data_IF_139264439179
#
_entry.id   IF_139264439179
#
_cell.length_a   1.000
_cell.length_b   1.000
_cell.length_c   1.000
_cell.angle_alpha   90.00
_cell.angle_beta   90.00
_cell.angle_gamma   90.00
#
_symmetry.space_group_name_H-M   'P 1'
#
loop_
_entity.id
_entity.type
_entity.pdbx_description
1 polymer ?
#
# COMPACT_ATOMS: atom_id res chain seq x y z
N UNK A 1 0.42 53.03 16.12
CA UNK A 1 0.20 51.63 15.47
C UNK A 1 0.82 50.46 16.92
N UNK A 2 -0.21 49.60 16.95
CA UNK A 2 0.35 48.86 18.23
C UNK A 2 0.35 47.34 17.82
N UNK A 3 1.58 47.12 18.07
CA UNK A 3 1.85 45.73 17.97
C UNK A 3 1.10 44.67 19.33
N UNK A 4 0.29 44.01 18.89
CA UNK A 4 -0.11 43.06 20.14
C UNK A 4 1.00 41.79 20.21
N UNK A 5 1.83 41.67 21.58
CA UNK A 5 2.48 40.67 21.45
C UNK A 5 1.66 39.15 22.04
N UNK A 6 1.55 38.00 21.87
CA UNK A 6 0.95 36.46 21.90
C UNK A 6 2.15 36.53 23.09
N UNK A 7 1.14 36.81 24.38
CA UNK A 7 2.55 36.08 25.28
C UNK A 7 1.73 34.61 26.00
N UNK A 8 2.92 33.29 25.20
CA UNK A 8 2.88 31.87 25.96
C UNK A 8 2.95 32.12 27.41
N UNK A 9 2.09 30.70 28.10
CA UNK A 9 2.36 30.87 29.20
C UNK A 9 3.55 30.27 29.49
N UNK A 10 4.46 30.70 30.82
CA UNK A 10 5.82 29.43 31.12
C UNK A 10 5.62 28.64 31.66
N UNK A 11 6.61 27.16 31.82
CA UNK A 11 6.61 26.20 32.07
C UNK A 11 6.05 25.90 34.03
N UNK A 12 5.62 24.97 33.81
CA UNK A 12 4.96 24.69 35.30
C UNK A 12 6.06 23.30 35.47
N UNK A 13 6.70 23.39 36.55
CA UNK A 13 7.43 22.14 37.57
C UNK A 13 6.65 21.46 38.05
N UNK A 14 7.78 20.59 37.48
CA UNK A 14 7.63 18.70 37.84
C UNK A 14 7.14 18.05 39.26
N UNK A 15 5.91 17.31 39.56
CA UNK A 15 5.63 17.18 41.39
C UNK A 15 4.43 16.88 41.32
N UNK A 16 3.99 16.26 41.11
CA UNK A 16 2.94 15.37 41.64
C UNK A 16 2.27 14.28 40.75
N UNK A 17 2.94 12.97 40.83
CA UNK A 17 1.95 11.99 39.65
C UNK A 17 0.28 11.98 40.04
N UNK A 18 -0.38 12.94 39.05
CA UNK A 18 -1.84 12.57 39.01
C UNK A 18 -2.21 11.33 37.80
N UNK A 19 -2.59 10.46 38.39
CA UNK A 19 -2.81 9.41 37.26
C UNK A 19 -4.26 10.49 37.03
N UNK A 20 -3.91 10.22 35.44
CA UNK A 20 -5.20 10.65 34.52
C UNK A 20 -5.84 8.58 34.24
N UNK A 21 -7.18 9.24 34.48
CA UNK A 21 -8.01 8.11 34.50
C UNK A 21 -7.87 8.49 32.84
N UNK A 22 -7.57 7.61 32.14
CA UNK A 22 -7.67 7.39 30.86
C UNK A 22 -9.02 6.66 31.15
N UNK A 23 -10.44 7.13 30.81
CA UNK A 23 -11.57 6.17 30.50
C UNK A 23 -11.67 6.17 28.72
N UNK A 24 -10.93 5.01 28.71
CA UNK A 24 -11.52 4.59 27.21
C UNK A 24 -12.53 4.44 26.88
N UNK A 25 -13.19 5.66 26.09
CA UNK A 25 -14.78 5.74 25.49
C UNK A 25 -15.15 4.53 24.30
N UNK A 26 -14.18 2.98 24.75
CA UNK A 26 -14.18 1.80 24.84
C UNK A 26 -14.53 1.33 25.38
N UNK A 27 -14.96 1.92 27.16
CA UNK A 27 -15.50 1.09 28.02
C UNK A 27 -17.48 1.14 28.27
N UNK A 28 -17.69 1.69 27.59
CA UNK A 28 -19.06 1.78 26.88
C UNK A 28 -19.69 0.85 26.14
N UNK A 29 -18.78 1.01 24.79
CA UNK A 29 -19.21 -0.22 23.95
C UNK A 29 -19.32 -1.85 24.78
N UNK A 30 -18.18 -1.92 25.13
CA UNK A 30 -18.00 -3.41 25.99
C UNK A 30 -18.79 -3.62 26.86
N UNK A 31 -20.04 -3.28 27.51
CA UNK A 31 -20.85 -3.26 28.63
C UNK A 31 -22.40 -3.96 27.66
N UNK A 32 -22.77 -2.92 26.73
CA UNK A 32 -23.82 -3.55 26.44
C UNK A 32 -23.48 -5.55 25.52
N UNK A 33 -22.11 -5.35 25.01
CA UNK A 33 -21.98 -6.35 24.62
C UNK A 33 -22.00 -7.90 25.64
N UNK A 34 -21.45 -7.47 26.61
CA UNK A 34 -20.96 -8.43 27.88
C UNK A 34 -21.85 -9.18 28.29
N UNK A 35 -23.00 -8.38 28.09
CA UNK A 35 -24.70 -9.48 28.93
C UNK A 35 -24.44 -10.81 27.73
N UNK A 36 -24.67 -10.35 26.13
CA UNK A 36 -24.72 -11.33 25.44
C UNK A 36 -23.41 -12.32 25.10
N UNK A 37 -22.27 -11.97 25.64
CA UNK A 37 -20.99 -12.59 25.76
C UNK A 37 -21.09 -14.53 26.60
N UNK A 38 -21.80 -14.34 27.62
CA UNK A 38 -22.23 -15.34 28.44
C UNK A 38 -23.33 -16.27 27.98
N UNK A 39 -23.53 -16.29 26.57
CA UNK A 39 -24.84 -17.55 26.07
C UNK A 39 -23.94 -18.12 24.90
N UNK A 40 -22.66 -17.15 24.32
CA UNK A 40 -22.05 -18.58 23.19
C UNK A 40 -21.23 -18.72 23.30
N UNK A 41 -20.34 -19.68 23.49
CA UNK A 41 -19.05 -20.19 23.26
C UNK A 41 -18.82 -20.15 21.78
N UNK A 42 -19.24 -19.41 21.20
CA UNK A 42 -17.95 -18.97 19.65
C UNK A 42 -17.41 -18.42 19.86
N UNK A 43 -16.24 -18.70 19.91
CA UNK A 43 -14.94 -17.51 20.15
C UNK A 43 -15.51 -17.23 18.38
N UNK A 44 -15.43 -16.09 18.19
CA UNK A 44 -16.07 -15.52 17.24
C UNK A 44 -13.96 -15.14 16.37
N UNK A 45 -13.86 -16.08 15.71
CA UNK A 45 -12.78 -15.81 14.90
C UNK A 45 -12.74 -14.92 14.18
N UNK A 46 -12.31 -13.61 14.39
CA UNK A 46 -11.90 -12.48 13.34
C UNK A 46 -10.78 -12.96 12.18
N UNK A 47 -11.23 -12.73 11.19
CA UNK A 47 -10.37 -12.68 10.16
C UNK A 47 -9.00 -12.40 10.19
N UNK A 48 -7.55 -13.22 10.52
CA UNK A 48 -6.51 -12.41 9.92
C UNK A 48 -6.14 -11.63 8.46
N UNK A 49 -5.79 -10.52 8.60
CA UNK A 49 -5.48 -9.91 7.23
C UNK A 49 -4.23 -9.22 7.23
N UNK A 50 -3.39 -9.82 6.05
CA UNK A 50 -1.94 -9.04 5.57
C UNK A 50 -2.06 -8.55 4.51
N UNK A 51 -1.28 -7.23 4.85
CA UNK A 51 -1.17 -6.26 3.62
C UNK A 51 0.57 -5.82 4.02
N UNK A 52 1.29 -6.36 2.36
CA UNK A 52 2.51 -6.07 2.39
C UNK A 52 2.87 -5.15 1.27
N UNK A 53 3.52 -4.18 1.72
CA UNK A 53 4.00 -3.02 0.60
C UNK A 53 5.09 -3.47 -0.26
N UNK A 54 5.28 -3.41 -1.21
CA UNK A 54 6.19 -3.68 -2.32
C UNK A 54 6.95 -2.26 -2.97
N UNK A 55 7.73 -1.51 -2.22
CA UNK A 55 7.86 0.05 -2.94
C UNK A 55 8.88 0.11 -4.42
N UNK A 56 9.09 0.88 -4.69
CA UNK A 56 10.01 0.91 -5.65
C UNK A 56 11.31 1.54 -5.71
N UNK A 57 12.57 1.49 -6.45
CA UNK A 57 13.27 1.90 -6.31
C UNK A 57 13.31 3.48 -6.10
N UNK A 58 13.65 4.31 -4.94
CA UNK A 58 13.68 5.40 -4.96
C UNK A 58 11.99 6.18 -4.38
N UNK A 59 11.11 5.08 -4.16
CA UNK A 59 10.12 5.40 -3.65
C UNK A 59 9.37 4.27 -2.36
N UNK A 60 10.05 5.07 -1.29
CA UNK A 60 9.57 4.16 -0.06
C UNK A 60 8.15 4.19 0.14
N UNK A 61 7.79 2.96 0.73
CA UNK A 61 7.00 2.79 1.43
C UNK A 61 6.08 4.00 2.58
N UNK A 62 6.50 5.31 3.08
CA UNK A 62 5.88 6.71 3.31
C UNK A 62 5.40 7.28 2.13
N UNK A 63 5.91 6.99 1.02
CA UNK A 63 5.37 7.77 0.08
C UNK A 63 3.65 7.83 -0.24
N UNK A 64 3.87 9.05 -0.62
CA UNK A 64 2.08 9.16 -0.39
C UNK A 64 1.44 7.83 -0.99
N UNK A 65 1.28 7.53 -1.77
CA UNK A 65 0.87 6.17 -3.29
C UNK A 65 0.54 5.33 -1.90
N UNK A 66 1.70 3.93 -1.40
CA UNK A 66 1.80 3.27 -0.40
C UNK A 66 1.20 3.54 0.67
N UNK A 67 1.62 5.38 1.23
CA UNK A 67 1.63 5.21 2.86
C UNK A 67 -0.04 5.12 2.93
N UNK A 68 -0.79 5.97 1.88
CA UNK A 68 -2.08 6.22 2.13
C UNK A 68 -3.20 4.92 1.78
N UNK A 69 -2.63 3.74 1.19
CA UNK A 69 -3.52 3.08 0.61
C UNK A 69 -2.92 1.98 2.42
N UNK A 70 -1.91 1.81 2.13
CA UNK A 70 -1.61 1.01 3.88
C UNK A 70 -2.50 1.83 5.55
N UNK A 71 -3.08 2.68 4.72
CA UNK A 71 -4.07 3.72 6.04
C UNK A 71 -5.32 3.23 5.60
N UNK A 72 -5.22 3.02 4.25
CA UNK A 72 -6.89 2.48 3.70
C UNK A 72 -7.37 1.03 4.04
N UNK A 73 -5.97 0.01 4.22
CA UNK A 73 -6.15 -1.37 4.32
C UNK A 73 -5.96 -1.60 6.09
N UNK A 74 -5.08 -0.97 6.75
CA UNK A 74 -5.85 -0.85 8.07
C UNK A 74 -7.57 -0.51 8.86
N UNK A 75 -7.84 0.63 7.99
CA UNK A 75 -9.18 0.88 7.75
C UNK A 75 -10.20 -0.28 7.99
N UNK A 76 -9.86 -0.66 6.74
CA UNK A 76 -10.68 -2.32 6.23
C UNK A 76 -10.33 -3.53 6.82
N UNK A 77 -9.46 -3.41 8.28
CA UNK A 77 -9.26 -4.57 9.27
C UNK A 77 -8.07 -5.49 8.77
N UNK A 78 -6.93 -5.19 7.97
CA UNK A 78 -5.62 -5.23 7.92
C UNK A 78 -4.78 -4.87 8.86
N UNK A 79 -4.93 -5.99 10.15
CA UNK A 79 -4.18 -5.83 11.29
C UNK A 79 -2.56 -6.15 11.19
N UNK A 80 -2.12 -6.97 10.13
CA UNK A 80 -0.96 -7.11 10.20
C UNK A 80 -0.18 -6.34 8.76
N UNK A 81 0.75 -5.50 9.21
CA UNK A 81 1.57 -4.81 8.02
C UNK A 81 3.20 -5.14 8.01
N UNK A 82 3.49 -5.38 6.41
CA UNK A 82 4.99 -5.56 6.73
C UNK A 82 5.20 -4.66 5.41
N UNK A 83 6.44 -3.72 5.67
CA UNK A 83 6.92 -2.77 4.72
C UNK A 83 7.93 -3.01 4.50
N UNK A 84 8.24 -3.71 2.76
CA UNK A 84 9.64 -3.70 2.54
C UNK A 84 10.73 -2.96 2.26
N UNK A 85 12.02 -3.40 2.30
CA UNK A 85 12.94 -1.92 2.28
C UNK A 85 14.00 -2.54 1.22
N UNK A 86 13.98 -1.92 0.14
CA UNK A 86 15.17 -2.17 -0.75
C UNK A 86 16.42 -1.67 -0.94
N UNK A 87 17.29 -1.86 -1.42
CA UNK A 87 18.86 -1.24 -1.04
C UNK A 87 19.27 -1.34 -2.78
N UNK A 88 19.20 -1.00 -3.56
CA UNK A 88 19.79 -0.71 -4.77
C UNK A 88 20.24 0.74 -5.19
N UNK A 89 21.24 0.29 -5.42
CA UNK A 89 22.60 1.70 -5.93
C UNK A 89 23.13 1.79 -7.69
N UNK A 90 22.76 1.21 -8.00
CA UNK A 90 23.04 1.23 -9.79
C UNK A 90 21.88 1.82 -10.52
N UNK A 91 22.79 3.04 -11.14
CA UNK A 91 22.28 3.93 -12.36
C UNK A 91 21.98 3.01 -13.53
N UNK A 92 21.51 4.33 -14.25
CA UNK A 92 21.15 3.94 -15.89
C UNK A 92 19.99 3.15 -15.96
N UNK A 93 19.32 2.52 -15.34
CA UNK A 93 17.97 1.39 -15.39
C UNK A 93 17.29 2.06 -16.82
N UNK A 94 16.87 3.32 -16.97
CA UNK A 94 15.70 3.76 -17.79
C UNK A 94 16.18 3.38 -19.60
N UNK A 95 15.86 2.91 -19.47
CA UNK A 95 16.11 2.45 -21.38
C UNK A 95 16.73 1.16 -21.57
N UNK A 96 17.57 0.83 -20.59
CA UNK A 96 18.21 -0.90 -20.09
C UNK A 96 17.45 -2.44 -19.82
N UNK A 97 16.94 -2.43 -20.85
CA UNK A 97 16.18 -3.96 -20.05
C UNK A 97 17.09 -4.63 -19.34
N UNK A 98 18.37 -4.81 -19.79
CA UNK A 98 19.38 -6.34 -18.99
C UNK A 98 19.44 -5.30 -17.40
N UNK A 99 19.75 -4.13 -17.26
CA UNK A 99 19.79 -3.33 -15.94
C UNK A 99 18.34 -3.64 -14.77
N UNK A 100 17.54 -3.31 -15.56
CA UNK A 100 15.72 -3.47 -15.31
C UNK A 100 15.58 -5.10 -14.56
N UNK A 101 16.28 -6.19 -15.51
CA UNK A 101 16.21 -7.05 -15.04
C UNK A 101 17.18 -7.45 -14.22
N UNK A 102 18.26 -7.36 -14.05
CA UNK A 102 19.36 -7.12 -12.50
C UNK A 102 19.15 -6.90 -11.44
N UNK A 103 18.41 -5.29 -11.96
CA UNK A 103 17.46 -4.54 -10.71
C UNK A 103 16.54 -5.40 -10.18
N UNK A 104 15.74 -5.93 -11.24
CA UNK A 104 14.24 -6.84 -10.54
C UNK A 104 14.97 -8.70 -9.70
N UNK A 105 15.94 -8.95 -10.34
CA UNK A 105 16.32 -10.43 -9.38
C UNK A 105 16.82 -10.00 -8.19
N UNK A 106 17.90 -8.88 -8.22
CA UNK A 106 18.18 -8.15 -6.91
C UNK A 106 16.77 -7.98 -6.19
N UNK A 107 16.03 -7.15 -6.07
CA UNK A 107 14.76 -6.81 -5.04
C UNK A 107 14.30 -7.79 -5.01
N UNK A 108 13.75 -9.09 -5.90
CA UNK A 108 13.41 -10.47 -5.99
C UNK A 108 13.99 -11.38 -4.85
N UNK A 109 14.99 -11.32 -4.60
CA UNK A 109 16.17 -11.90 -3.51
C UNK A 109 15.95 -11.51 -2.33
N UNK A 110 16.17 -9.88 -1.96
CA UNK A 110 15.92 -9.01 -1.04
C UNK A 110 13.85 -9.29 -0.82
N UNK A 111 13.19 -9.31 -1.53
CA UNK A 111 12.05 -9.77 -1.06
C UNK A 111 11.43 -11.13 -0.08
N UNK A 112 12.35 -12.14 -1.37
CA UNK A 112 12.20 -13.25 -0.84
C UNK A 112 12.85 -13.30 0.59
N UNK A 113 13.73 -13.14 1.36
CA UNK A 113 14.30 -12.84 2.60
C UNK A 113 13.75 -12.23 3.19
N UNK A 114 13.27 -10.94 2.96
CA UNK A 114 12.08 -10.44 4.20
C UNK A 114 11.06 -11.17 4.13
N UNK A 115 10.49 -11.83 3.57
CA UNK A 115 9.36 -12.66 3.46
C UNK A 115 9.48 -14.19 3.84
N UNK A 116 10.65 -14.49 3.98
CA UNK A 116 10.83 -16.22 4.38
C UNK A 116 10.20 -16.61 5.26
N UNK A 117 10.11 -16.30 6.57
CA UNK A 117 9.49 -15.95 7.80
C UNK A 117 7.91 -16.20 7.74
N UNK A 118 7.61 -15.58 6.85
CA UNK A 118 5.32 -14.89 6.86
C UNK A 118 5.12 -16.67 6.67
N UNK A 119 3.98 -17.17 7.73
CA UNK A 119 3.11 -18.51 7.73
C UNK A 119 2.12 -17.83 6.73
N UNK A 120 2.13 -17.78 5.37
CA UNK A 120 1.01 -17.22 4.75
C UNK A 120 -0.19 -18.08 4.74
N UNK A 121 -0.47 -19.53 5.01
CA UNK A 121 -1.41 -19.71 5.65
C UNK A 121 -2.55 -19.39 6.67
N UNK A 122 -1.65 -18.80 7.65
CA UNK A 122 -2.48 -18.41 8.68
C UNK A 122 -3.46 -16.72 8.32
N UNK A 123 -3.63 -16.53 7.02
CA UNK A 123 -3.73 -15.09 6.84
C UNK A 123 -5.41 -15.56 5.80
N UNK A 124 -6.26 -14.78 6.30
CA UNK A 124 -7.40 -15.32 5.27
C UNK A 124 -7.74 -14.73 4.22
N UNK A 125 -6.88 -13.37 4.04
CA UNK A 125 -7.19 -11.88 3.33
C UNK A 125 -5.25 -11.53 3.36
N UNK A 126 -4.77 -11.26 2.03
CA UNK A 126 -3.93 -10.81 1.73
C UNK A 126 -3.68 -10.16 0.90
N UNK A 127 -2.97 -8.96 0.67
CA UNK A 127 -3.32 -8.11 0.21
C UNK A 127 -1.85 -7.21 -0.22
N UNK A 128 -1.19 -6.83 -1.65
CA UNK A 128 -0.06 -6.46 -2.11
C UNK A 128 -0.05 -5.11 -2.63
N UNK A 129 0.08 -4.04 -1.81
CA UNK A 129 0.30 -3.02 -2.83
C UNK A 129 1.61 -2.89 -2.91
N UNK A 130 1.95 -2.51 -4.23
CA UNK A 130 2.93 -2.75 -4.84
C UNK A 130 3.19 -1.15 -5.60
N UNK A 131 4.74 -0.35 -5.84
CA UNK A 131 4.60 0.80 -6.62
C UNK A 131 5.95 0.05 -7.78
N UNK A 132 6.11 0.93 -9.07
CA UNK A 132 7.06 0.39 -10.14
C UNK A 132 7.81 -1.17 -10.00
N UNK A 133 8.76 -0.93 -10.10
CA UNK A 133 9.70 -2.14 -10.25
C UNK A 133 9.22 -3.50 -9.41
N UNK A 134 8.70 -2.75 -8.11
CA UNK A 134 7.94 -3.47 -6.91
C UNK A 134 6.70 -4.37 -7.59
N UNK A 135 5.72 -3.82 -8.44
CA UNK A 135 4.79 -4.20 -9.02
C UNK A 135 5.35 -5.21 -9.43
N UNK A 136 6.35 -5.75 -10.16
CA UNK A 136 6.94 -6.75 -11.15
C UNK A 136 7.21 -7.97 -9.80
N UNK A 137 7.80 -7.53 -8.42
CA UNK A 137 8.64 -8.05 -7.48
C UNK A 137 7.45 -8.81 -7.17
N UNK A 138 5.81 -7.94 -6.44
CA UNK A 138 5.10 -8.50 -5.92
C UNK A 138 4.08 -9.99 -6.64
N UNK A 139 3.84 -9.13 -8.14
CA UNK A 139 3.64 -10.36 -9.34
C UNK A 139 4.43 -11.58 -9.20
N UNK A 140 5.44 -11.74 -9.05
CA UNK A 140 6.24 -12.62 -9.64
C UNK A 140 6.82 -13.49 -7.95
N UNK A 141 6.63 -12.59 -7.10
CA UNK A 141 6.52 -13.53 -5.65
C UNK A 141 4.64 -14.24 -5.19
N UNK A 142 3.92 -13.65 -5.66
CA UNK A 142 2.61 -14.06 -5.37
C UNK A 142 2.34 -15.22 -6.32
N UNK A 143 2.61 -15.49 -7.67
CA UNK A 143 2.93 -16.15 -8.56
C UNK A 143 3.70 -17.83 -7.90
N UNK A 144 4.88 -17.08 -8.30
CA UNK A 144 6.31 -18.33 -7.40
C UNK A 144 5.83 -19.43 -6.54
N UNK A 145 4.95 -18.31 -4.95
CA UNK A 145 5.21 -19.10 -3.87
C UNK A 145 3.18 -19.58 -3.80
N UNK A 146 2.57 -19.47 -5.15
CA UNK A 146 0.96 -19.95 -4.79
C UNK A 146 0.01 -18.81 -4.05
N UNK A 147 0.53 -17.58 -3.98
CA UNK A 147 -0.09 -17.02 -2.63
C UNK A 147 -1.53 -16.72 -3.36
N UNK A 148 -2.58 -16.45 -2.73
CA UNK A 148 -3.72 -16.18 -3.11
C UNK A 148 -3.89 -14.47 -2.73
N UNK A 149 -3.80 -13.50 -3.33
CA UNK A 149 -3.65 -12.37 -2.62
C UNK A 149 -4.33 -11.87 -4.01
N UNK A 150 -4.46 -10.26 -3.56
CA UNK A 150 -5.04 -9.37 -4.05
C UNK A 150 -4.35 -8.09 -4.24
N UNK A 151 -3.99 -7.38 -5.41
CA UNK A 151 -3.09 -6.68 -5.65
C UNK A 151 -3.24 -5.19 -6.49
N UNK A 152 -2.69 -4.41 -5.57
CA UNK A 152 -2.25 -3.21 -5.90
C UNK A 152 -1.21 -2.66 -6.86
N UNK A 153 -1.31 -2.25 -8.11
CA UNK A 153 -0.04 -1.88 -8.78
C UNK A 153 -0.16 -0.31 -9.29
N UNK A 154 0.53 0.36 -8.50
CA UNK A 154 1.21 1.90 -8.98
C UNK A 154 2.05 2.09 -9.56
N UNK A 155 1.86 2.25 -11.31
CA UNK A 155 2.70 3.04 -12.24
C UNK A 155 3.73 1.59 -12.59
N UNK A 156 2.63 0.55 -12.59
CA UNK A 156 3.85 -0.90 -13.44
C UNK A 156 4.51 -0.95 -14.50
N UNK A 157 5.25 -1.12 -14.52
CA UNK A 157 5.82 -1.88 -15.72
C UNK A 157 5.60 -2.62 -16.99
N UNK A 158 6.25 -2.98 -18.08
CA UNK A 158 5.52 -3.86 -18.97
C UNK A 158 5.31 -4.78 -18.87
N UNK A 159 6.97 -5.71 -17.88
CA UNK A 159 7.35 -6.42 -17.20
C UNK A 159 6.87 -7.58 -15.91
N UNK A 160 5.46 -6.34 -15.13
CA UNK A 160 4.58 -6.56 -14.57
C UNK A 160 3.93 -7.85 -15.09
N UNK A 161 2.74 -7.24 -16.17
CA UNK A 161 2.40 -8.14 -16.78
C UNK A 161 2.42 -9.43 -17.49
N UNK A 162 3.71 -9.69 -18.00
CA UNK A 162 4.33 -10.80 -18.10
C UNK A 162 4.68 -12.14 -16.89
N UNK A 163 4.13 -11.15 -16.31
CA UNK A 163 4.18 -12.23 -14.74
C UNK A 163 2.77 -12.58 -14.31
N UNK A 164 1.45 -12.36 -15.10
CA UNK A 164 0.29 -12.53 -14.76
C UNK A 164 -0.22 -12.31 -13.45
N UNK A 165 -0.04 -11.04 -13.10
CA UNK A 165 -0.98 -10.76 -11.56
C UNK A 165 -1.96 -10.77 -11.63
N UNK A 166 -2.56 -11.72 -10.37
CA UNK A 166 -4.13 -11.83 -10.53
C UNK A 166 -4.91 -11.29 -9.41
N UNK A 167 -6.21 -10.73 -9.56
CA UNK A 167 -6.86 -9.71 -8.74
C UNK A 167 -6.14 -8.74 -8.23
N UNK A 168 -6.27 -8.14 -9.20
CA UNK A 168 -5.15 -7.01 -9.47
C UNK A 168 -5.91 -5.37 -9.87
N UNK A 169 -5.44 -4.43 -9.48
CA UNK A 169 -5.98 -3.00 -9.98
C UNK A 169 -5.20 -2.11 -10.36
N UNK A 170 -4.95 -1.69 -11.48
CA UNK A 170 -3.56 -1.15 -11.80
C UNK A 170 -4.26 0.31 -12.32
N UNK A 171 -3.06 1.07 -12.05
CA UNK A 171 -2.67 2.92 -12.33
C UNK A 171 -1.63 3.09 -12.75
N UNK A 172 -1.98 3.98 -13.54
CA UNK A 172 -0.46 4.32 -14.64
C UNK A 172 -0.39 5.76 -14.96
N UNK A 173 0.52 6.52 -15.32
CA UNK A 173 -0.22 8.23 -16.10
C UNK A 173 0.30 7.81 -17.35
N UNK A 174 -0.02 9.15 -18.06
CA UNK A 174 0.36 8.98 -19.57
C UNK A 174 1.31 9.82 -20.30
N UNK A 175 1.96 10.19 -19.16
CA UNK A 175 3.48 11.14 -19.28
C UNK A 175 4.35 10.15 -18.52
N UNK A 176 4.35 8.73 -18.31
CA UNK A 176 4.66 8.11 -17.73
C UNK A 176 6.54 7.84 -18.00
N UNK A 177 7.60 8.38 -17.94
CA UNK A 177 8.70 8.24 -18.49
C UNK A 177 9.22 6.85 -18.32
N UNK A 178 8.17 5.69 -17.37
CA UNK A 178 9.78 4.32 -17.40
C UNK A 178 8.60 3.55 -18.16
N UNK A 179 7.35 4.13 -18.59
CA UNK A 179 6.39 2.90 -18.99
C UNK A 179 5.53 3.28 -20.45
N UNK A 180 5.56 2.86 -21.64
CA UNK A 180 5.19 3.12 -22.46
C UNK A 180 3.27 2.99 -21.55
N UNK A 181 2.59 3.92 -22.03
CA UNK A 181 1.24 3.72 -21.35
C UNK A 181 0.35 3.04 -22.54
N UNK A 182 0.44 3.11 -23.74
CA UNK A 182 -0.18 2.36 -24.65
C UNK A 182 -0.08 0.80 -24.64
N UNK A 183 1.38 0.52 -24.35
CA UNK A 183 2.05 -0.78 -24.53
C UNK A 183 1.57 -1.19 -23.00
N UNK A 184 1.21 -0.72 -21.92
CA UNK A 184 0.90 -1.43 -20.81
C UNK A 184 -0.55 -1.55 -20.87
N UNK A 185 -1.06 -0.69 -21.41
CA UNK A 185 -2.58 -1.09 -21.68
C UNK A 185 -3.09 -2.13 -22.23
N UNK A 186 -2.45 -2.50 -23.15
CA UNK A 186 -2.68 -3.08 -24.46
C UNK A 186 -2.32 -4.94 -22.94
N UNK A 187 -0.82 -4.82 -22.46
CA UNK A 187 -0.81 -5.86 -21.64
C UNK A 187 -1.37 -5.72 -20.61
N UNK A 188 -1.90 -4.99 -19.55
CA UNK A 188 -2.97 -5.05 -18.44
C UNK A 188 -4.27 -5.82 -19.08
N UNK A 189 -4.81 -5.18 -20.62
CA UNK A 189 -6.33 -5.65 -20.86
C UNK A 189 -5.94 -7.18 -21.28
N UNK A 190 -5.07 -7.89 -21.86
CA UNK A 190 -4.72 -9.00 -22.26
C UNK A 190 -4.62 -10.23 -21.05
N UNK A 191 -4.17 -9.10 -19.77
CA UNK A 191 -3.96 -9.99 -18.24
C UNK A 191 -4.91 -9.84 -17.95
N UNK A 192 -6.63 -9.22 -18.47
CA UNK A 192 -7.65 -9.10 -17.64
C UNK A 192 -7.76 -8.24 -16.75
N UNK A 193 -6.54 -7.19 -15.96
CA UNK A 193 -6.36 -5.98 -15.15
C UNK A 193 -7.07 -5.07 -15.46
N UNK A 194 -7.85 -4.42 -14.37
CA UNK A 194 -8.63 -2.97 -14.33
C UNK A 194 -7.36 -2.01 -14.66
N UNK A 195 -7.34 -1.34 -15.75
CA UNK A 195 -5.60 0.06 -15.35
C UNK A 195 -6.61 1.09 -15.66
N UNK A 196 -6.33 1.98 -14.65
CA UNK A 196 -6.76 3.90 -14.31
C UNK A 196 -5.81 4.31 -14.94
N UNK A 197 -6.13 4.92 -15.94
CA UNK A 197 -5.33 5.84 -16.63
C UNK A 197 -5.18 7.62 -16.02
N UNK A 198 -4.08 8.34 -15.72
CA UNK A 198 -4.42 9.66 -15.62
C UNK A 198 -3.20 10.77 -16.69
N UNK A 199 -4.19 10.97 -16.85
CA UNK A 199 -3.46 12.05 -17.94
C UNK A 199 -2.24 13.19 -17.82
N UNK A 200 -1.30 12.81 -18.18
CA UNK A 200 -0.17 13.78 -18.19
C UNK A 200 0.60 13.77 -16.79
N UNK A 201 0.10 12.73 -16.19
CA UNK A 201 0.77 12.38 -15.13
C UNK A 201 1.89 11.28 -15.38
N UNK A 202 3.13 11.62 -14.32
CA UNK A 202 4.21 11.36 -14.55
C UNK A 202 4.53 9.84 -13.65
N UNK A 203 5.43 8.81 -13.42
CA UNK A 203 6.03 8.09 -12.63
C UNK A 203 5.55 7.79 -10.99
N UNK A 204 4.83 9.07 -10.54
CA UNK A 204 4.33 9.37 -9.52
C UNK A 204 2.80 9.78 -9.08
N UNK A 205 2.60 9.63 -10.43
CA UNK A 205 0.76 10.21 -10.78
C UNK A 205 0.86 11.71 -10.18
N UNK A 206 1.77 12.62 -10.49
CA UNK A 206 2.03 13.75 -10.59
C UNK A 206 2.36 14.44 -12.27
N UNK A 207 1.65 15.64 -12.35
CA UNK A 207 1.67 16.57 -13.33
C UNK A 207 2.61 17.72 -13.25
N UNK A 208 2.52 18.11 -11.77
CA UNK A 208 3.39 19.39 -11.15
C UNK A 208 3.03 20.03 -10.72
N UNK A 209 1.54 20.16 -11.01
CA UNK A 209 0.67 20.98 -10.79
C UNK A 209 -0.29 20.49 -9.37
N UNK A 210 0.36 20.96 -8.16
CA UNK A 210 -0.07 20.58 -6.91
C UNK A 210 -1.18 20.21 -6.30
N UNK A 211 -2.37 20.84 -7.11
CA UNK A 211 -3.90 20.84 -6.58
C UNK A 211 -4.72 19.88 -7.08
N UNK A 212 -3.98 19.93 -8.70
CA UNK A 212 -4.71 18.87 -9.45
C UNK A 212 -3.68 17.45 -9.08
N UNK A 213 -2.56 16.94 -8.44
CA UNK A 213 -1.67 16.03 -8.30
C UNK A 213 -2.30 15.93 -7.00
N UNK A 214 -2.89 16.44 -5.83
CA UNK A 214 -4.00 15.79 -4.64
C UNK A 214 -5.34 15.81 -5.04
N UNK A 215 -5.87 16.26 -6.19
CA UNK A 215 -7.45 15.60 -6.51
C UNK A 215 -6.90 14.31 -7.22
N UNK A 216 -5.81 14.04 -8.01
CA UNK A 216 -5.43 12.99 -8.60
C UNK A 216 -5.52 11.88 -7.46
N UNK A 217 -4.28 12.30 -6.34
CA UNK A 217 -4.11 11.32 -5.28
C UNK A 217 -5.57 10.62 -4.75
N UNK A 218 -6.61 11.77 -4.59
CA UNK A 218 -7.70 11.10 -3.65
C UNK A 218 -8.54 10.37 -4.44
N UNK A 219 -8.38 10.75 -5.81
CA UNK A 219 -9.23 9.67 -6.74
C UNK A 219 -8.74 8.56 -7.01
N UNK A 220 -7.33 8.66 -6.73
CA UNK A 220 -6.21 7.34 -6.47
C UNK A 220 -7.08 6.43 -5.53
N UNK A 221 -6.64 7.15 -4.24
CA UNK A 221 -6.99 6.42 -3.49
C UNK A 221 -8.74 6.23 -2.92
N UNK A 222 -9.45 6.85 -3.13
CA UNK A 222 -11.05 6.38 -3.76
C UNK A 222 -11.10 4.98 -4.44
N UNK A 223 -10.58 4.44 -5.45
CA UNK A 223 -10.51 3.76 -6.17
C UNK A 223 -9.89 2.63 -5.45
N UNK A 224 -8.67 2.89 -4.72
CA UNK A 224 -7.64 1.59 -4.00
C UNK A 224 -9.00 1.19 -2.94
N UNK A 225 -9.36 2.38 -2.02
CA UNK A 225 -10.42 2.40 -1.02
C UNK A 225 -11.74 1.27 -1.58
N UNK A 226 -12.29 1.00 -2.30
CA UNK A 226 -13.30 0.47 -3.49
C UNK A 226 -12.52 -0.87 -3.40
N UNK A 227 -12.19 -0.70 -4.35
CA UNK A 227 -10.83 -2.45 -4.33
C UNK A 227 -10.79 -3.39 -3.32
N UNK A 228 -10.00 -2.95 -2.06
CA UNK A 228 -10.10 -3.10 -1.16
C UNK A 228 -11.52 -3.37 -0.13
N UNK A 229 -12.30 -2.96 -0.29
CA UNK A 229 -13.88 -3.36 0.39
C UNK A 229 -14.60 -4.22 -0.40
N UNK A 230 -14.53 -4.29 -1.81
CA UNK A 230 -14.94 -5.40 -2.80
C UNK A 230 -14.22 -6.56 -1.86
N UNK A 231 -15.27 -7.64 -1.43
CA UNK A 231 -14.29 -9.03 -1.03
C UNK A 231 -14.87 -9.92 -2.06
N UNK A 232 -14.33 -10.42 -2.83
CA UNK A 232 -14.73 -11.56 -3.49
C UNK A 232 -15.39 -12.47 -2.92
N UNK A 233 -16.72 -12.58 -3.79
CA UNK A 233 -17.59 -13.64 -2.80
C UNK A 233 -16.90 -14.86 -3.18
#
# INVERSE_FOLDING_TARGET
>A
HSEKAIKYPTAVRPGAARRFLVIEVSAWYTCSQGILRLLSSNKEVFPMKLVVCFPGIGYHCDKPLLYYSRKLAACAGYDHTLLLQYTYHKDGLRGSPAALREAFDTLYAQAEAQLSAVDWPQYDDVLFLSKSIGTAVSAAFAQRHGIPCRQILYTPLSLTFALAPQNALAFLGTADPWSDASSVAAAARANGTPLCLYENANHSLETGDVLHDLATLQDVMQKTQTFIADTPR
#
